data_IF_824350966076
#
_entry.id   IF_824350966076
#
_cell.length_a   1.000
_cell.length_b   1.000
_cell.length_c   1.000
_cell.angle_alpha   90.00
_cell.angle_beta   90.00
_cell.angle_gamma   90.00
#
_symmetry.space_group_name_H-M   'P 1'
#
loop_
_entity.id
_entity.type
_entity.pdbx_description
1 polymer ?
#
# COMPACT_ATOMS: atom_id res chain seq x y z
N UNK A 1 25.85 -1.85 -8.03
CA UNK A 1 24.73 -1.28 -6.62
C UNK A 1 24.19 -2.16 -7.40
N UNK A 2 23.42 -2.80 -6.51
CA UNK A 2 22.46 -4.05 -5.87
C UNK A 2 21.01 -3.53 -6.39
N UNK A 3 20.34 -4.26 -7.60
CA UNK A 3 19.03 -3.60 -7.95
C UNK A 3 18.00 -3.47 -6.67
N UNK A 4 17.36 -2.00 -6.78
CA UNK A 4 16.25 -1.97 -6.16
C UNK A 4 15.46 -3.41 -5.76
N UNK A 5 15.18 -3.57 -4.89
CA UNK A 5 14.29 -4.78 -4.42
C UNK A 5 12.65 -4.18 -4.05
N UNK A 6 12.39 -5.43 -4.21
CA UNK A 6 11.11 -5.10 -3.89
C UNK A 6 10.34 -4.92 -2.16
N UNK A 7 11.37 -5.38 -1.65
CA UNK A 7 11.23 -5.20 -0.53
C UNK A 7 11.57 -4.29 0.59
N UNK A 8 11.73 -3.72 -0.16
CA UNK A 8 12.08 -1.93 0.40
C UNK A 8 10.56 -1.37 0.41
N UNK A 9 9.67 -1.12 -0.42
CA UNK A 9 8.07 -0.84 -0.18
C UNK A 9 7.49 -2.11 0.90
N UNK A 10 8.16 -2.94 1.74
CA UNK A 10 7.57 -3.36 3.13
C UNK A 10 7.86 -2.80 4.16
N UNK A 11 7.36 -2.95 5.29
CA UNK A 11 7.66 -2.53 6.51
C UNK A 11 7.62 -1.37 6.55
N UNK A 12 7.07 -0.54 5.67
CA UNK A 12 6.90 0.97 5.44
C UNK A 12 5.45 2.01 5.54
N UNK A 13 5.18 2.83 6.16
CA UNK A 13 4.09 3.00 6.06
C UNK A 13 4.39 4.48 5.19
N UNK A 14 3.49 4.12 4.22
CA UNK A 14 3.33 4.86 2.44
C UNK A 14 2.34 6.30 2.65
N UNK A 15 2.23 7.21 2.26
CA UNK A 15 0.85 8.36 1.75
C UNK A 15 0.60 7.65 0.14
N UNK A 16 -0.42 7.46 -0.49
CA UNK A 16 -0.57 7.11 -2.19
C UNK A 16 -1.02 8.38 -2.19
N UNK A 17 -0.44 8.31 -3.72
CA UNK A 17 -0.69 9.70 -4.74
C UNK A 17 -1.48 8.63 -6.16
N UNK A 18 -2.28 9.33 -6.82
CA UNK A 18 -2.04 9.03 -8.25
C UNK A 18 -1.67 10.05 -9.04
N UNK A 19 -1.08 10.09 -10.15
CA UNK A 19 0.03 10.29 -11.21
C UNK A 19 -0.65 10.10 -12.28
N UNK A 20 -0.78 11.05 -13.27
CA UNK A 20 -0.79 11.10 -14.73
C UNK A 20 0.48 10.84 -15.13
N UNK A 21 0.18 10.12 -17.00
CA UNK A 21 1.83 9.78 -17.27
C UNK A 21 2.97 10.71 -17.11
N UNK A 22 3.78 10.41 -17.15
CA UNK A 22 5.15 11.17 -16.61
C UNK A 22 5.44 11.33 -18.35
N UNK A 23 5.14 12.69 -18.73
CA UNK A 23 6.04 13.16 -20.25
C UNK A 23 6.98 13.45 -20.32
N UNK A 24 8.50 12.40 -20.53
CA UNK A 24 9.40 13.17 -20.77
C UNK A 24 10.42 12.58 -22.11
N UNK A 25 9.18 13.23 -23.38
CA UNK A 25 9.83 13.35 -24.83
C UNK A 25 10.65 13.81 -25.18
N UNK A 26 10.56 15.12 -24.43
CA UNK A 26 11.51 16.41 -24.77
C UNK A 26 12.69 16.13 -24.65
N UNK A 27 13.48 15.20 -23.63
CA UNK A 27 14.68 14.92 -23.41
C UNK A 27 15.38 13.82 -23.18
N UNK A 28 14.22 12.56 -23.21
CA UNK A 28 14.39 11.48 -23.26
C UNK A 28 13.77 10.32 -24.02
N UNK A 29 13.99 9.29 -24.85
CA UNK A 29 13.25 8.60 -25.43
C UNK A 29 12.27 7.48 -24.31
N UNK A 30 13.27 6.99 -23.46
CA UNK A 30 12.27 5.74 -22.13
C UNK A 30 13.00 6.66 -20.91
N UNK A 31 12.71 6.53 -20.03
CA UNK A 31 12.40 6.55 -18.52
C UNK A 31 13.23 5.42 -17.67
N UNK A 32 12.55 4.23 -17.97
CA UNK A 32 12.65 3.13 -16.87
C UNK A 32 13.72 2.02 -17.78
N UNK A 33 13.83 2.22 -19.08
CA UNK A 33 14.93 1.46 -19.79
C UNK A 33 16.01 2.39 -20.03
N UNK A 34 16.37 3.50 -19.22
CA UNK A 34 17.05 4.51 -19.22
C UNK A 34 18.05 5.24 -18.16
N UNK A 35 19.25 4.08 -17.40
CA UNK A 35 19.90 4.84 -15.98
C UNK A 35 20.40 6.02 -16.34
N UNK A 36 20.55 6.66 -17.44
CA UNK A 36 20.99 7.97 -17.41
C UNK A 36 20.12 8.47 -17.07
N UNK A 37 18.76 8.96 -18.34
CA UNK A 37 17.60 9.54 -17.92
C UNK A 37 17.44 9.43 -16.22
N UNK A 38 17.17 8.57 -15.72
CA UNK A 38 17.15 8.17 -14.09
C UNK A 38 18.23 9.46 -13.29
N UNK A 39 19.36 9.07 -13.71
CA UNK A 39 20.27 9.58 -13.06
C UNK A 39 20.67 10.99 -13.25
N UNK A 40 19.79 11.62 -14.13
CA UNK A 40 19.76 13.62 -14.77
C UNK A 40 18.74 13.84 -13.80
N UNK A 41 17.41 12.89 -13.80
CA UNK A 41 16.29 13.53 -13.48
C UNK A 41 16.96 13.70 -11.53
N UNK A 42 17.47 12.23 -11.36
CA UNK A 42 17.82 11.95 -9.66
C UNK A 42 19.19 13.57 -8.99
N UNK A 43 19.96 13.78 -10.14
CA UNK A 43 21.16 15.24 -9.67
C UNK A 43 20.24 16.33 -9.93
N UNK A 44 19.31 16.80 -11.02
CA UNK A 44 18.24 18.04 -10.59
C UNK A 44 17.29 17.83 -9.59
N UNK A 45 16.58 16.76 -8.92
CA UNK A 45 15.91 16.81 -7.61
C UNK A 45 17.14 17.07 -6.51
N UNK A 46 18.30 16.62 -6.52
CA UNK A 46 19.38 16.82 -5.84
C UNK A 46 19.32 18.41 -5.61
N UNK A 47 19.72 19.03 -6.73
CA UNK A 47 20.00 20.19 -7.07
C UNK A 47 19.04 21.31 -6.62
N UNK A 48 18.01 20.90 -7.04
CA UNK A 48 16.43 21.68 -6.10
C UNK A 48 16.41 21.96 -4.95
N UNK A 49 16.90 20.41 -4.39
CA UNK A 49 16.71 20.31 -2.95
C UNK A 49 17.89 20.73 -1.89
N UNK A 50 19.26 21.03 -2.57
CA UNK A 50 20.04 21.23 -2.42
C UNK A 50 19.87 23.20 -2.54
N UNK A 51 19.92 23.60 -3.57
CA UNK A 51 19.73 24.81 -3.97
C UNK A 51 18.65 26.11 -3.77
N UNK A 52 17.76 25.72 -2.50
CA UNK A 52 16.89 26.89 -2.47
C UNK A 52 15.21 26.91 -1.71
N UNK A 53 15.01 25.53 -2.29
CA UNK A 53 13.91 25.20 -1.92
C UNK A 53 13.17 25.21 -0.05
N UNK A 54 14.03 24.78 0.40
CA UNK A 54 13.77 24.15 1.96
C UNK A 54 13.52 25.38 2.96
N UNK A 55 14.74 26.23 2.96
CA UNK A 55 14.67 27.81 3.51
C UNK A 55 12.96 28.40 3.61
N UNK A 56 12.97 28.82 2.24
CA UNK A 56 11.83 29.55 1.59
C UNK A 56 10.27 29.21 2.13
N UNK A 57 10.27 27.99 2.74
CA UNK A 57 9.12 27.30 3.23
C UNK A 57 8.62 27.82 4.91
N UNK A 58 9.93 28.45 5.31
CA UNK A 58 9.69 29.02 6.80
C UNK A 58 9.09 30.48 6.82
N UNK A 59 8.50 31.03 5.57
CA UNK A 59 8.00 32.17 5.26
C UNK A 59 6.82 32.51 4.67
N UNK A 60 5.91 31.16 4.76
CA UNK A 60 4.71 31.36 4.63
C UNK A 60 3.32 30.29 4.81
N UNK A 61 2.96 30.27 6.28
CA UNK A 61 2.14 29.93 6.46
C UNK A 61 1.71 29.83 8.17
N UNK A 62 0.66 30.39 8.99
CA UNK A 62 0.64 30.46 10.34
C UNK A 62 -0.03 29.26 10.98
N UNK A 63 1.32 28.70 11.43
CA UNK A 63 1.13 27.40 12.64
C UNK A 63 2.26 26.50 13.07
N UNK A 64 2.99 26.99 14.06
CA UNK A 64 3.73 25.45 14.32
C UNK A 64 3.20 24.39 13.77
N UNK A 65 3.48 23.63 12.84
CA UNK A 65 3.45 21.90 13.44
C UNK A 65 4.16 20.83 13.34
N UNK A 66 4.15 20.20 13.76
CA UNK A 66 4.65 18.60 14.52
C UNK A 66 5.80 18.57 13.39
N UNK A 67 5.26 19.22 11.92
CA UNK A 67 6.02 18.67 10.75
C UNK A 67 7.08 19.69 10.02
N UNK A 68 7.24 20.84 10.96
CA UNK A 68 8.61 21.55 10.84
C UNK A 68 9.77 21.40 11.87
N UNK A 69 9.64 20.92 12.64
CA UNK A 69 10.45 20.17 13.51
C UNK A 69 10.92 18.71 13.40
N UNK A 70 10.39 18.49 11.81
CA UNK A 70 10.90 17.11 11.47
C UNK A 70 12.00 17.45 10.12
N UNK A 71 11.99 18.37 9.55
CA UNK A 71 12.76 19.01 8.96
C UNK A 71 14.18 19.28 9.61
N UNK A 72 13.93 19.91 10.72
CA UNK A 72 15.29 20.76 11.17
C UNK A 72 16.14 19.47 11.38
N UNK A 73 15.52 18.57 12.07
CA UNK A 73 16.17 17.19 12.43
C UNK A 73 17.00 16.35 11.33
N UNK A 74 16.66 16.40 10.39
CA UNK A 74 16.54 15.90 8.35
C UNK A 74 18.27 15.53 8.57
N UNK A 75 19.04 17.08 8.44
CA UNK A 75 20.69 17.30 8.46
C UNK A 75 20.63 17.82 6.68
N UNK A 76 21.90 17.83 6.28
CA UNK A 76 21.90 17.77 4.81
C UNK A 76 21.65 16.38 4.29
N UNK A 77 21.55 16.97 2.66
CA UNK A 77 21.09 15.86 1.87
C UNK A 77 22.66 15.38 1.26
N UNK A 78 22.66 14.33 1.88
CA UNK A 78 23.87 13.16 0.92
C UNK A 78 23.92 13.16 -0.45
N UNK A 79 22.67 12.52 -0.31
CA UNK A 79 22.83 11.30 -1.74
C UNK A 79 21.27 10.99 -2.24
N UNK A 80 21.12 11.42 -3.59
CA UNK A 80 20.10 11.30 -4.52
C UNK A 80 19.59 10.34 -5.68
N UNK A 81 18.76 9.14 -5.30
CA UNK A 81 19.56 8.18 -6.56
C UNK A 81 18.09 7.95 -6.82
N UNK A 82 17.75 7.64 -7.95
CA UNK A 82 16.46 7.29 -8.95
C UNK A 82 16.40 5.45 -9.59
N UNK A 83 16.29 4.34 -9.11
CA UNK A 83 16.51 3.20 -9.82
C UNK A 83 14.94 2.84 -9.87
N UNK A 84 15.05 1.36 -11.25
CA UNK A 84 14.28 1.00 -11.50
C UNK A 84 14.24 -0.14 -11.00
N UNK A 85 12.62 -0.30 -10.91
CA UNK A 85 12.33 -1.81 -10.13
C UNK A 85 11.73 -2.53 -11.08
N UNK A 86 12.74 -3.85 -11.42
CA UNK A 86 12.35 -4.93 -11.71
C UNK A 86 11.59 -5.66 -11.88
N UNK A 87 10.89 -5.92 -10.70
CA UNK A 87 9.50 -6.58 -10.52
C UNK A 87 8.80 -6.03 -9.31
N UNK A 88 7.92 -6.64 -9.01
CA UNK A 88 6.45 -6.43 -8.13
C UNK A 88 6.45 -8.13 -7.71
N UNK A 89 6.49 -8.74 -8.08
CA UNK A 89 6.84 -10.22 -7.27
C UNK A 89 7.57 -9.93 -5.84
N UNK A 90 6.86 -9.85 -4.80
CA UNK A 90 7.04 -10.14 -3.24
C UNK A 90 8.21 -11.46 -2.88
N UNK A 91 7.25 -12.35 -3.49
CA UNK A 91 7.76 -13.55 -3.51
C UNK A 91 9.22 -13.58 -4.31
N UNK A 92 10.87 -14.51 -4.02
CA UNK A 92 12.07 -14.58 -4.78
C UNK A 92 11.65 -15.34 -5.80
N UNK A 93 11.67 -15.47 -6.72
CA UNK A 93 11.89 -16.25 -7.83
C UNK A 93 13.55 -15.91 -8.33
N UNK A 94 14.66 -16.94 -8.13
CA UNK A 94 15.79 -16.84 -8.36
C UNK A 94 16.13 -16.82 -9.85
N UNK A 95 14.78 -16.46 -10.05
CA UNK A 95 14.88 -16.37 -12.07
C UNK A 95 14.62 -14.96 -12.37
N UNK A 96 15.72 -14.55 -12.89
CA UNK A 96 15.56 -12.95 -13.37
C UNK A 96 14.87 -12.90 -14.41
N UNK A 97 13.57 -12.66 -14.06
CA UNK A 97 12.32 -12.58 -15.05
C UNK A 97 12.48 -11.62 -16.13
N UNK A 98 13.04 -11.42 -17.36
CA UNK A 98 13.09 -10.75 -17.74
C UNK A 98 12.09 -10.02 -18.02
N UNK A 99 11.24 -9.15 -17.27
CA UNK A 99 9.97 -8.78 -16.87
C UNK A 99 10.47 -6.71 -17.44
N UNK A 100 9.61 -6.23 -17.98
CA UNK A 100 10.12 -4.75 -18.54
C UNK A 100 10.20 -4.00 -16.54
N UNK A 101 10.92 -3.33 -16.47
CA UNK A 101 10.04 -2.58 -15.33
C UNK A 101 8.95 -1.68 -15.05
N UNK A 102 8.70 -2.46 -14.12
CA UNK A 102 7.78 -1.89 -13.38
C UNK A 102 7.48 -0.96 -12.26
N UNK A 103 8.84 -0.18 -12.49
CA UNK A 103 8.37 1.49 -11.68
C UNK A 103 10.01 1.60 -10.93
N UNK A 104 10.05 2.74 -10.51
CA UNK A 104 10.81 3.55 -10.00
C UNK A 104 10.79 4.02 -8.62
N UNK A 105 12.05 3.41 -7.32
CA UNK A 105 12.08 3.55 -6.58
C UNK A 105 12.87 5.08 -6.53
N UNK A 106 12.67 6.31 -5.72
CA UNK A 106 13.88 7.08 -5.44
C UNK A 106 13.83 7.60 -3.42
N UNK A 107 15.23 7.40 -3.74
CA UNK A 107 16.26 7.52 -2.54
C UNK A 107 16.51 8.62 -2.00
N UNK A 108 15.83 9.06 -0.59
CA UNK A 108 16.74 10.91 -0.69
C UNK A 108 17.27 9.84 1.00
N UNK A 109 18.52 10.17 0.79
CA UNK A 109 19.61 10.18 2.38
C UNK A 109 20.45 11.05 2.43
N UNK A 110 19.29 11.45 3.47
CA UNK A 110 20.06 12.74 4.43
C UNK A 110 20.51 12.18 5.52
N UNK A 111 21.73 12.78 6.22
CA UNK A 111 22.53 12.92 7.56
C UNK A 111 21.79 11.84 8.36
N UNK A 112 21.04 11.96 8.98
CA UNK A 112 19.96 11.49 10.25
C UNK A 112 18.64 10.77 9.75
N UNK A 113 18.46 10.89 8.43
CA UNK A 113 17.07 9.93 7.88
C UNK A 113 17.73 9.62 6.58
N UNK A 114 16.62 8.37 5.96
CA UNK A 114 16.08 8.25 4.45
C UNK A 114 14.76 8.59 4.47
N UNK A 115 14.55 9.34 3.40
CA UNK A 115 13.18 8.89 3.03
C UNK A 115 13.05 8.40 1.44
N UNK A 116 11.81 8.08 1.28
CA UNK A 116 11.81 7.03 -0.19
C UNK A 116 10.63 7.79 -0.92
N UNK A 117 10.59 7.16 -1.90
CA UNK A 117 9.58 7.41 -2.86
C UNK A 117 9.13 6.29 -3.60
N UNK A 118 8.21 5.64 -4.76
CA UNK A 118 7.90 4.96 -5.62
C UNK A 118 7.09 5.35 -6.48
N UNK A 119 7.11 5.37 -7.95
CA UNK A 119 6.33 5.03 -8.76
C UNK A 119 6.09 3.51 -9.00
N UNK A 120 4.87 3.05 -9.23
CA UNK A 120 4.97 2.25 -9.51
C UNK A 120 3.63 1.79 -10.36
N UNK A 121 3.72 0.87 -11.52
CA UNK A 121 2.56 0.68 -12.30
C UNK A 121 2.55 -0.90 -12.20
N UNK A 122 1.27 -1.51 -13.12
CA UNK A 122 1.07 -3.32 -13.40
C UNK A 122 2.21 -3.50 -14.53
N UNK A 123 2.91 -4.91 -14.16
CA UNK A 123 3.25 -5.41 -15.42
C UNK A 123 3.01 -4.93 -17.06
N UNK A 124 3.66 -4.62 -17.25
CA UNK A 124 3.31 -4.23 -18.95
C UNK A 124 2.59 -3.14 -19.51
N UNK A 125 2.14 -2.29 -18.26
CA UNK A 125 1.22 -1.39 -18.97
C UNK A 125 2.18 -0.25 -18.66
N UNK A 126 3.45 0.56 -18.75
CA UNK A 126 4.00 1.45 -19.10
C UNK A 126 4.63 1.99 -20.10
N UNK A 127 4.42 1.63 -21.12
CA UNK A 127 5.47 2.54 -22.18
C UNK A 127 4.12 2.72 -22.90
N UNK A 128 3.78 4.27 -23.47
CA UNK A 128 3.46 4.82 -24.41
C UNK A 128 5.21 5.55 -25.05
N UNK A 129 5.00 5.41 -26.73
CA UNK A 129 6.76 6.28 -27.35
C UNK A 129 6.84 7.99 -26.77
N UNK A 130 6.15 8.01 -26.08
CA UNK A 130 6.50 9.53 -25.41
C UNK A 130 6.00 10.30 -24.34
N UNK A 131 5.55 8.66 -23.21
CA UNK A 131 5.00 8.94 -21.94
C UNK A 131 5.26 7.67 -21.55
N UNK A 132 5.50 7.61 -19.76
CA UNK A 132 5.76 6.96 -19.07
C UNK A 132 4.35 6.75 -18.42
N UNK A 133 3.42 5.66 -18.06
CA UNK A 133 2.70 5.55 -17.35
C UNK A 133 2.97 4.61 -15.70
N UNK A 134 3.30 5.75 -14.69
CA UNK A 134 3.23 5.07 -13.30
C UNK A 134 2.29 5.74 -12.24
N UNK A 135 0.81 4.38 -12.53
CA UNK A 135 -0.21 5.40 -12.07
C UNK A 135 -0.43 6.26 -10.13
N UNK A 136 0.41 5.07 -9.70
CA UNK A 136 0.55 5.33 -8.59
C UNK A 136 1.87 6.06 -7.51
N UNK A 137 1.75 6.59 -7.03
CA UNK A 137 2.79 7.40 -6.00
C UNK A 137 2.90 6.89 -4.59
N UNK A 138 3.67 6.21 -4.38
CA UNK A 138 4.01 5.99 -2.68
C UNK A 138 4.80 7.40 -2.36
N UNK A 139 4.76 7.55 -0.87
CA UNK A 139 5.45 8.98 -0.73
C UNK A 139 5.80 8.10 1.07
N UNK A 140 7.09 8.54 1.58
CA UNK A 140 7.41 8.33 2.62
C UNK A 140 8.54 9.51 2.86
N UNK A 141 7.70 10.81 2.79
CA UNK A 141 8.20 12.04 2.47
C UNK A 141 7.39 12.53 3.86
N UNK A 142 8.04 13.89 4.31
CA UNK A 142 7.58 14.81 5.21
C UNK A 142 6.22 15.71 4.05
N UNK A 143 5.91 16.67 5.22
CA UNK A 143 4.83 17.46 3.99
C UNK A 143 5.63 18.71 3.27
N UNK A 144 6.46 19.33 4.05
CA UNK A 144 7.21 19.87 2.77
C UNK A 144 7.79 19.67 1.77
N UNK A 145 8.89 18.42 2.24
CA UNK A 145 9.43 17.30 1.11
C UNK A 145 8.88 16.55 0.13
N UNK A 146 7.53 16.69 0.79
CA UNK A 146 6.51 15.82 -0.70
C UNK A 146 6.32 16.84 -1.30
N UNK A 147 5.60 18.10 -0.54
CA UNK A 147 5.23 18.90 -2.18
C UNK A 147 6.37 19.54 -3.10
N UNK A 148 7.83 19.50 -2.48
CA UNK A 148 8.54 20.01 -3.51
C UNK A 148 9.04 18.76 -4.63
N UNK A 149 8.93 17.18 -3.95
CA UNK A 149 8.71 16.48 -4.95
C UNK A 149 7.64 16.19 -6.08
N UNK A 150 6.61 16.37 -5.67
CA UNK A 150 5.44 16.69 -6.25
C UNK A 150 5.69 17.75 -7.32
N UNK A 151 5.97 19.14 -7.07
CA UNK A 151 6.42 20.11 -7.45
C UNK A 151 7.38 19.66 -9.01
N UNK A 152 8.04 19.12 -8.06
CA UNK A 152 9.64 18.90 -9.43
C UNK A 152 8.96 17.89 -10.68
N UNK A 153 8.10 16.95 -10.02
CA UNK A 153 7.51 15.45 -10.87
C UNK A 153 6.43 16.53 -11.76
N UNK A 154 5.68 17.48 -11.42
CA UNK A 154 4.77 17.87 -12.10
C UNK A 154 6.09 19.07 -12.90
N UNK A 155 6.36 19.83 -12.79
CA UNK A 155 7.21 20.76 -13.55
C UNK A 155 8.60 20.40 -14.54
N UNK A 156 8.92 18.58 -14.50
CA UNK A 156 9.80 18.29 -15.01
C UNK A 156 9.22 17.27 -16.21
N UNK A 157 8.21 16.99 -15.41
CA UNK A 157 7.03 15.45 -16.96
C UNK A 157 5.85 15.71 -16.96
N UNK A 158 5.45 17.32 -16.68
CA UNK A 158 3.94 17.49 -17.16
C UNK A 158 2.89 16.58 -16.65
N UNK A 159 3.36 16.21 -14.99
CA UNK A 159 2.25 15.23 -14.79
C UNK A 159 1.52 15.64 -13.34
N UNK A 160 0.56 15.59 -13.46
CA UNK A 160 -1.01 15.85 -11.98
C UNK A 160 -0.74 14.74 -11.47
N UNK A 161 -0.70 15.30 -10.09
CA UNK A 161 -0.11 14.35 -8.95
C UNK A 161 -1.49 14.56 -8.04
N UNK A 162 -2.79 13.80 -7.62
CA UNK A 162 -3.75 14.19 -6.58
C UNK A 162 -3.70 12.93 -5.46
N UNK A 163 -4.14 13.15 -4.15
CA UNK A 163 -4.57 12.44 -3.44
C UNK A 163 -5.20 11.08 -3.60
N UNK A 164 -5.12 9.68 -3.11
CA UNK A 164 -5.36 9.15 -3.54
C UNK A 164 -6.28 8.07 -2.07
N UNK A 165 -7.31 8.81 -2.91
CA UNK A 165 -8.92 8.14 -1.57
C UNK A 165 -9.00 6.93 -2.11
N UNK A 166 -8.90 5.73 -1.07
CA UNK A 166 -9.80 4.19 -1.37
C UNK A 166 -11.25 4.12 -0.58
N UNK A 167 -12.15 3.81 -1.18
CA UNK A 167 -13.27 3.78 -0.91
C UNK A 167 -13.28 2.76 0.07
N UNK A 168 -14.62 2.47 0.85
CA UNK A 168 -14.99 1.44 1.76
C UNK A 168 -14.86 0.37 1.35
N UNK A 169 -15.67 0.35 0.20
CA UNK A 169 -15.64 -1.11 -0.53
C UNK A 169 -14.20 -1.46 -0.84
N UNK A 170 -13.67 -0.87 -1.30
CA UNK A 170 -12.14 -1.33 -1.89
C UNK A 170 -11.29 -1.82 -0.57
N UNK A 171 -11.71 -0.85 0.84
CA UNK A 171 -10.87 -1.19 1.87
C UNK A 171 -10.92 -2.97 2.36
N UNK A 172 -12.27 -2.79 2.29
CA UNK A 172 -13.19 -4.32 2.30
C UNK A 172 -12.89 -5.65 1.27
N UNK A 173 -13.28 -5.14 0.17
CA UNK A 173 -12.49 -5.78 -1.17
C UNK A 173 -10.42 -6.41 -0.23
N UNK A 174 -10.10 -5.25 -0.45
CA UNK A 174 -9.09 -5.45 -0.03
C UNK A 174 -8.54 -7.08 1.64
N UNK A 175 -9.20 -6.47 2.13
CA UNK A 175 -8.98 -7.91 3.66
C UNK A 175 -9.37 -9.00 2.96
N UNK A 176 -10.80 -8.66 2.13
CA UNK A 176 -11.14 -10.16 1.89
C UNK A 176 -10.24 -10.83 1.15
N UNK A 177 -9.73 -9.97 -0.39
CA UNK A 177 -8.81 -11.16 -0.78
C UNK A 177 -7.17 -10.57 -0.59
N UNK A 178 -6.88 -10.23 0.97
CA UNK A 178 -5.65 -10.14 1.98
C UNK A 178 -6.25 -11.62 2.68
N UNK A 179 -7.23 -11.91 3.34
CA UNK A 179 -7.38 -13.34 3.56
C UNK A 179 -7.75 -14.39 2.41
N UNK A 180 -8.14 -14.49 1.79
CA UNK A 180 -8.14 -15.46 0.46
C UNK A 180 -6.99 -15.83 -0.15
N UNK A 181 -6.13 -14.89 -0.44
CA UNK A 181 -4.72 -15.31 -0.62
C UNK A 181 -3.62 -16.50 0.25
N UNK A 182 -4.15 -15.92 2.01
CA UNK A 182 -3.81 -16.87 3.15
C UNK A 182 -4.50 -18.00 2.69
N UNK A 183 -5.42 -18.18 2.86
CA UNK A 183 -5.71 -19.63 2.64
C UNK A 183 -5.86 -20.30 1.42
N UNK A 184 -5.70 -19.66 -0.04
CA UNK A 184 -5.82 -20.17 -1.09
C UNK A 184 -4.55 -21.28 -1.44
N UNK A 185 -3.91 -22.17 0.03
CA UNK A 185 -2.63 -22.56 -0.18
C UNK A 185 -3.07 -24.10 -1.01
N UNK A 186 -2.29 -24.67 -2.03
CA UNK A 186 -2.37 -25.16 -3.19
C UNK A 186 -2.77 -26.90 -2.44
N UNK A 187 -2.62 -26.93 -1.86
CA UNK A 187 -2.46 -28.63 -1.34
C UNK A 187 -3.06 -28.59 0.52
N UNK A 188 -3.87 -27.61 1.13
CA UNK A 188 -3.27 -28.06 1.94
C UNK A 188 -4.65 -28.47 3.21
N UNK A 189 -4.54 -29.27 4.18
CA UNK A 189 -5.24 -29.29 5.10
C UNK A 189 -6.10 -28.52 5.82
N UNK A 190 -7.28 -27.73 6.14
CA UNK A 190 -7.91 -26.55 6.22
C UNK A 190 -7.87 -25.82 7.78
N UNK A 191 -6.89 -26.96 8.10
CA UNK A 191 -6.55 -26.83 9.63
C UNK A 191 -5.84 -25.92 9.56
N UNK A 192 -4.66 -26.10 8.78
CA UNK A 192 -3.31 -25.59 8.78
C UNK A 192 -3.51 -23.98 8.08
N UNK A 193 -4.09 -23.91 7.59
CA UNK A 193 -4.73 -22.68 6.90
C UNK A 193 -5.40 -21.78 7.75
N UNK A 194 -5.93 -22.22 8.66
CA UNK A 194 -6.34 -21.72 9.22
C UNK A 194 -5.57 -21.11 10.65
N UNK A 195 -4.94 -22.14 11.21
CA UNK A 195 -3.19 -21.99 12.09
C UNK A 195 -2.65 -20.58 11.53
N UNK A 196 -2.25 -20.73 10.05
CA UNK A 196 -1.46 -19.57 9.75
C UNK A 196 -2.29 -18.65 9.18
N UNK A 197 -3.50 -18.60 9.31
CA UNK A 197 -4.01 -17.43 8.73
C UNK A 197 -4.38 -16.09 10.21
N UNK A 198 -4.15 -17.00 11.39
CA UNK A 198 -4.41 -16.55 12.89
C UNK A 198 -3.22 -16.16 13.31
N UNK A 199 -2.07 -16.37 12.86
CA UNK A 199 -0.67 -16.28 13.31
C UNK A 199 0.05 -15.31 12.29
N UNK A 200 -0.35 -14.78 11.19
CA UNK A 200 -0.37 -13.65 10.11
C UNK A 200 -1.18 -12.08 10.43
N UNK A 201 -2.06 -12.48 10.77
CA UNK A 201 -3.21 -11.69 10.54
C UNK A 201 -3.14 -11.30 12.21
N UNK A 202 -3.33 -12.07 13.27
CA UNK A 202 -3.18 -12.09 14.44
C UNK A 202 -5.02 -10.80 15.24
N UNK A 203 -4.90 -9.72 15.21
CA UNK A 203 -6.07 -9.02 15.31
C UNK A 203 -6.12 -8.29 14.35
N UNK A 204 -7.89 -7.88 13.89
CA UNK A 204 -8.44 -7.26 12.75
C UNK A 204 -8.84 -6.64 13.55
N UNK A 205 -8.41 -5.35 13.22
CA UNK A 205 -9.12 -3.54 13.69
C UNK A 205 -9.73 -2.52 12.23
N UNK A 206 -11.08 -2.24 12.55
CA UNK A 206 -11.72 -1.91 11.39
C UNK A 206 -12.15 -0.45 12.23
N UNK A 207 -11.77 0.55 11.35
CA UNK A 207 -12.00 1.97 12.06
C UNK A 207 -13.38 2.58 11.17
N UNK A 208 -14.45 2.95 11.38
CA UNK A 208 -15.62 3.51 11.04
C UNK A 208 -15.78 5.22 11.37
N UNK A 209 -15.72 5.76 10.30
CA UNK A 209 -15.72 6.95 10.37
C UNK A 209 -17.32 7.50 10.49
N UNK A 210 -18.36 8.33 10.91
CA UNK A 210 -19.38 9.14 10.69
C UNK A 210 -19.30 10.08 10.34
N UNK A 211 -20.26 10.83 9.79
CA UNK A 211 -20.34 11.94 9.39
C UNK A 211 -20.85 13.30 10.42
N UNK A 212 -19.71 14.58 10.26
CA UNK A 212 -20.40 15.10 11.64
C UNK A 212 -21.66 15.75 11.37
N UNK A 213 -22.94 15.58 9.97
CA UNK A 213 -24.22 16.03 9.93
C UNK A 213 -25.06 14.93 10.48
N UNK A 214 -24.64 13.68 11.33
CA UNK A 214 -25.80 12.89 11.60
C UNK A 214 -25.12 12.23 13.31
N UNK A 215 -23.60 12.64 13.56
CA UNK A 215 -23.05 12.41 15.03
C UNK A 215 -21.84 13.07 14.75
N UNK A 216 -22.36 14.33 15.44
CA UNK A 216 -21.04 15.35 15.58
C UNK A 216 -19.95 15.31 16.38
N UNK A 217 -20.37 14.68 17.83
CA UNK A 217 -19.89 14.30 18.88
C UNK A 217 -19.01 13.20 18.88
N UNK A 218 -19.30 12.03 17.53
CA UNK A 218 -18.79 10.57 17.75
C UNK A 218 -17.72 10.75 15.91
N UNK A 219 -16.52 11.43 15.89
CA UNK A 219 -15.58 11.19 14.91
C UNK A 219 -15.25 9.87 14.16
N UNK A 220 -15.22 8.86 15.29
CA UNK A 220 -14.82 7.32 14.79
C UNK A 220 -15.11 6.43 15.56
N UNK A 221 -15.49 5.43 15.58
CA UNK A 221 -15.58 3.48 15.98
C UNK A 221 -14.58 2.88 15.68
N UNK A 222 -13.65 2.34 16.59
CA UNK A 222 -13.07 1.08 16.65
C UNK A 222 -13.69 0.25 16.70
N UNK A 223 -13.47 -1.33 15.63
CA UNK A 223 -14.38 -2.55 16.04
C UNK A 223 -12.58 -3.34 16.02
N UNK A 224 -12.80 -3.84 17.27
CA UNK A 224 -11.44 -4.70 17.36
C UNK A 224 -12.15 -6.43 16.95
N UNK A 225 -11.28 -7.05 16.25
CA UNK A 225 -11.67 -8.92 15.92
C UNK A 225 -10.89 -9.25 16.70
N UNK A 226 -10.61 -10.35 17.63
CA UNK A 226 -9.49 -10.49 18.35
C UNK A 226 -9.28 -12.22 17.21
N UNK A 227 -7.41 -12.13 17.78
CA UNK A 227 -7.24 -13.64 16.89
C UNK A 227 -8.25 -14.86 17.17
N UNK A 228 -8.63 -15.21 18.46
CA UNK A 228 -9.22 -16.32 18.62
C UNK A 228 -10.33 -16.36 18.14
N UNK A 229 -10.94 -15.12 17.50
CA UNK A 229 -12.19 -15.16 17.32
C UNK A 229 -12.43 -14.95 15.32
N UNK A 230 -11.22 -14.82 15.16
CA UNK A 230 -11.23 -15.28 13.68
C UNK A 230 -11.62 -16.20 12.89
N UNK A 231 -11.21 -17.38 13.94
CA UNK A 231 -11.71 -18.61 13.05
C UNK A 231 -13.27 -18.89 12.95
N UNK A 232 -14.04 -18.20 13.68
CA UNK A 232 -15.46 -18.73 14.19
C UNK A 232 -16.10 -17.99 12.93
N UNK A 233 -15.35 -16.54 11.91
CA UNK A 233 -16.19 -15.95 10.52
C UNK A 233 -15.43 -16.47 9.79
N UNK A 234 -14.78 -17.70 9.88
CA UNK A 234 -14.33 -18.25 8.06
C UNK A 234 -15.25 -19.26 8.40
N UNK A 235 -15.86 -19.00 6.78
CA UNK A 235 -16.96 -20.48 6.11
C UNK A 235 -17.05 -22.17 6.30
N UNK A 236 -17.64 -22.63 6.94
CA UNK A 236 -17.99 -23.78 7.41
C UNK A 236 -17.68 -24.84 6.08
N UNK A 237 -16.67 -25.05 5.58
CA UNK A 237 -16.78 -25.88 4.26
C UNK A 237 -17.21 -27.46 4.56
N UNK A 238 -18.34 -27.38 4.18
CA UNK A 238 -19.12 -28.39 4.97
C UNK A 238 -20.88 -29.02 4.83
N UNK A 239 -21.80 -27.90 4.47
CA UNK A 239 -23.17 -27.64 4.38
C UNK A 239 -23.22 -27.14 3.07
N UNK A 240 -23.87 -28.07 1.98
CA UNK A 240 -23.92 -27.66 0.68
C UNK A 240 -25.24 -26.67 0.41
N UNK A 241 -25.84 -26.38 1.76
CA UNK A 241 -27.39 -25.61 1.65
C UNK A 241 -26.78 -23.84 2.20
N UNK A 242 -25.53 -23.47 2.92
CA UNK A 242 -25.18 -22.45 3.29
C UNK A 242 -24.67 -21.46 1.81
N UNK A 243 -25.30 -20.45 1.69
CA UNK A 243 -24.56 -19.32 0.81
C UNK A 243 -23.74 -19.29 1.86
N UNK A 244 -22.22 -19.75 0.53
CA UNK A 244 -20.78 -19.41 1.29
C UNK A 244 -20.39 -17.77 1.23
N UNK A 245 -20.86 -17.80 2.42
CA UNK A 245 -20.49 -16.66 3.21
C UNK A 245 -19.05 -16.21 3.29
N UNK A 246 -18.76 -15.12 2.57
CA UNK A 246 -17.61 -14.55 3.16
C UNK A 246 -17.31 -13.83 4.18
N UNK A 247 -15.82 -14.01 4.65
CA UNK A 247 -15.19 -14.08 6.34
C UNK A 247 -16.16 -12.07 6.74
N UNK A 248 -15.97 -11.45 5.86
CA UNK A 248 -16.68 -9.76 6.04
C UNK A 248 -18.38 -10.11 6.07
N UNK A 249 -19.21 -11.18 5.30
CA UNK A 249 -20.39 -11.36 5.42
C UNK A 249 -20.73 -11.74 6.93
N UNK A 250 -19.85 -12.48 7.62
CA UNK A 250 -20.45 -13.19 8.56
C UNK A 250 -19.83 -12.46 9.85
N UNK A 251 -18.99 -11.00 9.49
CA UNK A 251 -18.43 -10.21 10.76
C UNK A 251 -19.83 -9.31 10.82
N UNK A 252 -20.08 -8.94 9.13
CA UNK A 252 -21.36 -7.98 9.60
C UNK A 252 -22.78 -8.48 9.58
N UNK A 253 -23.14 -9.51 9.97
CA UNK A 253 -24.10 -9.75 10.26
C UNK A 253 -23.96 -10.50 11.68
N UNK A 254 -22.77 -10.76 12.47
CA UNK A 254 -22.30 -10.82 14.04
C UNK A 254 -22.56 -9.13 14.51
N UNK A 255 -21.70 -8.22 13.82
CA UNK A 255 -22.10 -7.05 14.20
C UNK A 255 -23.56 -5.94 14.08
N UNK A 256 -24.42 -6.75 13.46
CA UNK A 256 -25.97 -6.28 12.47
C UNK A 256 -26.84 -7.21 14.08
N UNK A 257 -26.34 -8.43 14.57
CA UNK A 257 -26.98 -9.25 15.11
C UNK A 257 -26.78 -8.60 17.04
N UNK A 258 -25.76 -8.16 16.98
CA UNK A 258 -25.06 -8.31 18.17
C UNK A 258 -24.49 -6.72 18.92
N UNK A 259 -24.57 -5.72 18.03
CA UNK A 259 -24.66 -4.35 18.18
C UNK A 259 -25.40 -3.58 17.39
N UNK A 260 -26.39 -4.29 16.70
CA UNK A 260 -27.65 -2.87 15.85
C UNK A 260 -27.18 -2.28 14.87
N UNK A 261 -26.34 -2.47 14.13
CA UNK A 261 -25.44 -1.50 13.71
C UNK A 261 -25.21 -2.58 12.26
N UNK A 262 -25.22 -1.68 10.93
CA UNK A 262 -25.58 -2.32 9.69
C UNK A 262 -24.19 -1.44 9.04
N UNK A 263 -23.12 -2.22 8.56
CA UNK A 263 -21.84 -1.85 8.41
C UNK A 263 -21.60 -2.82 6.59
N UNK A 264 -22.57 -3.22 6.62
CA UNK A 264 -22.32 -3.72 4.90
C UNK A 264 -21.01 -4.05 4.44
N UNK A 265 -20.05 -4.68 5.16
CA UNK A 265 -18.84 -5.38 5.10
C UNK A 265 -19.01 -6.06 3.31
N UNK A 266 -19.67 -6.65 3.47
CA UNK A 266 -19.32 -7.58 2.06
C UNK A 266 -20.03 -6.86 1.08
N UNK A 267 -20.57 -5.81 1.00
CA UNK A 267 -20.68 -5.02 -0.13
C UNK A 267 -22.54 -5.17 -0.78
N UNK A 268 -22.83 -6.51 0.07
CA UNK A 268 -24.50 -7.35 -0.44
C UNK A 268 -25.55 -6.32 -0.49
N UNK A 269 -25.58 -5.31 0.43
CA UNK A 269 -26.91 -4.41 0.36
C UNK A 269 -27.00 -2.82 -0.45
N UNK A 270 -28.55 -2.94 -0.91
CA UNK A 270 -28.70 -1.94 -1.81
C UNK A 270 -27.52 -0.87 -1.81
N UNK A 271 -27.42 -0.42 -3.08
CA UNK A 271 -26.42 1.18 -3.55
C UNK A 271 -26.93 2.43 -2.69
N UNK A 272 -28.59 2.58 -2.00
CA UNK A 272 -29.19 3.65 -1.59
C UNK A 272 -29.35 3.95 -0.15
N UNK A 273 -28.47 2.87 0.37
CA UNK A 273 -29.16 2.50 2.33
C UNK A 273 -28.27 3.72 2.58
N UNK A 274 -29.26 4.82 3.58
CA UNK A 274 -28.88 5.79 4.58
C UNK A 274 -27.75 5.79 5.27
N UNK A 275 -27.56 4.54 5.82
CA UNK A 275 -26.55 3.94 6.66
C UNK A 275 -25.04 4.18 5.82
N UNK A 276 -25.27 3.89 4.02
CA UNK A 276 -23.57 4.22 3.38
C UNK A 276 -23.23 5.76 3.00
N UNK A 277 -24.62 6.52 3.19
CA UNK A 277 -24.27 7.79 3.37
C UNK A 277 -23.94 8.49 4.02
N UNK A 278 -24.10 7.82 5.53
CA UNK A 278 -23.75 8.60 6.81
C UNK A 278 -22.57 8.06 7.49
N UNK A 279 -22.25 6.46 7.27
CA UNK A 279 -21.18 5.49 8.28
C UNK A 279 -20.58 5.38 6.85
N UNK A 280 -18.75 5.50 7.41
CA UNK A 280 -17.44 5.28 6.37
C UNK A 280 -16.61 4.35 6.77
N UNK A 281 -16.36 3.28 5.98
CA UNK A 281 -14.82 2.62 7.08
C UNK A 281 -13.68 3.59 6.22
N UNK A 282 -13.06 3.78 7.31
CA UNK A 282 -12.15 4.87 7.26
C UNK A 282 -10.45 3.69 7.08
N UNK A 283 -10.51 2.76 7.82
CA UNK A 283 -9.59 2.03 8.40
C UNK A 283 -9.22 0.78 8.21
N UNK A 284 -8.74 0.00 7.52
CA UNK A 284 -8.75 -1.39 7.96
C UNK A 284 -7.06 -1.59 8.20
N UNK A 285 -6.79 -2.22 9.46
CA UNK A 285 -5.28 -2.58 9.90
C UNK A 285 -5.58 -4.53 10.59
N UNK A 286 -4.22 -5.26 9.98
CA UNK A 286 -4.10 -6.12 10.81
C UNK A 286 -2.43 -6.55 11.27
N UNK A 287 -2.09 -7.21 11.66
CA UNK A 287 -0.38 -7.59 11.56
C UNK A 287 0.08 -7.24 10.22
N UNK A 288 -0.51 -7.74 9.21
CA UNK A 288 0.03 -8.09 8.05
C UNK A 288 -0.12 -6.57 7.42
N UNK A 289 -1.08 -5.90 7.26
CA UNK A 289 -1.16 -4.66 6.60
C UNK A 289 -2.13 -3.46 7.16
N UNK A 290 -1.58 -2.30 6.75
CA UNK A 290 -2.82 -1.03 7.43
C UNK A 290 -2.98 -0.70 6.14
N UNK A 291 -4.67 -0.09 5.91
CA UNK A 291 -4.98 0.47 4.78
C UNK A 291 -5.92 1.74 5.18
N UNK A 292 -5.95 2.82 4.68
CA UNK A 292 -6.74 3.95 5.43
C UNK A 292 -7.23 4.76 4.01
N UNK A 293 -8.40 5.04 4.44
CA UNK A 293 -9.16 6.01 3.06
C UNK A 293 -8.38 7.22 2.74
N UNK A 294 -7.80 7.54 3.65
CA UNK A 294 -6.86 9.02 3.32
C UNK A 294 -5.99 8.59 2.29
N UNK A 295 -5.39 7.25 1.89
CA UNK A 295 -4.18 6.92 0.75
C UNK A 295 -3.54 6.47 1.52
N UNK A 296 -3.38 5.96 3.30
CA UNK A 296 -2.00 5.43 3.96
C UNK A 296 -2.30 3.82 3.41
N UNK A 297 -1.24 3.25 3.31
CA UNK A 297 -1.04 1.78 3.45
C UNK A 297 0.52 1.80 4.13
N UNK A 298 0.33 0.39 4.80
CA UNK A 298 1.92 -0.06 5.02
C UNK A 298 1.29 -1.49 4.85
N UNK A 299 2.69 -2.59 4.41
CA UNK A 299 2.69 -3.81 4.48
C UNK A 299 3.69 -4.37 5.16
N UNK A 300 3.26 -5.64 5.91
CA UNK A 300 3.74 -5.75 6.64
C UNK A 300 4.23 -7.44 6.49
N UNK A 301 5.56 -7.77 6.28
CA UNK A 301 6.23 -9.09 5.49
C UNK A 301 7.38 -9.18 5.88
N UNK A 302 8.47 -10.41 6.20
CA UNK A 302 9.54 -10.79 6.16
C UNK A 302 9.87 -11.16 4.79
N UNK A 303 10.33 -9.91 4.21
CA UNK A 303 11.32 -11.04 2.78
C UNK A 303 12.07 -12.40 3.18
N UNK A 304 11.97 -13.31 1.94
CA UNK A 304 12.71 -14.46 2.39
C UNK A 304 13.94 -14.44 2.19
N UNK A 305 14.88 -14.23 3.20
CA UNK A 305 16.85 -14.51 2.81
C UNK A 305 17.20 -15.74 2.50
N UNK A 306 17.42 -15.69 1.19
CA UNK A 306 18.04 -16.99 0.97
C UNK A 306 19.84 -17.36 2.29
N UNK A 307 19.22 -18.44 3.00
CA UNK A 307 20.71 -18.88 3.16
C UNK A 307 21.24 -18.35 5.15
N UNK A 308 21.01 -19.41 6.02
CA UNK A 308 21.98 -19.70 6.97
C UNK A 308 21.23 -21.12 6.80
N UNK A 309 21.93 -21.77 6.06
CA UNK A 309 21.96 -23.79 6.49
C UNK A 309 23.12 -24.04 7.98
N UNK A 310 22.36 -23.21 8.93
CA UNK A 310 22.62 -23.90 10.40
C UNK A 310 21.47 -24.64 11.28
N UNK A 311 22.63 -26.18 10.72
CA UNK A 311 22.10 -27.34 11.42
C UNK A 311 21.27 -27.12 12.82
N UNK A 312 19.97 -27.12 12.45
CA UNK A 312 18.67 -28.06 13.48
C UNK A 312 17.16 -27.34 13.73
N UNK A 313 16.54 -28.23 12.93
CA UNK A 313 15.17 -28.32 13.37
C UNK A 313 14.54 -28.30 11.87
N UNK A 314 14.87 -29.22 10.65
CA UNK A 314 14.55 -29.03 9.57
C UNK A 314 12.83 -28.79 9.54
N UNK A 315 11.84 -29.25 10.24
CA UNK A 315 10.00 -29.53 9.85
C UNK A 315 9.93 -28.12 10.53
N UNK A 316 10.34 -26.87 11.61
CA UNK A 316 9.88 -26.30 11.48
C UNK A 316 10.47 -24.66 11.12
N UNK A 317 11.53 -24.52 10.17
CA UNK A 317 12.05 -24.04 9.08
C UNK A 317 10.43 -24.29 7.87
N UNK A 318 10.46 -25.18 7.73
CA UNK A 318 9.50 -25.34 6.31
C UNK A 318 8.07 -24.68 6.60
N UNK A 319 7.87 -24.91 7.69
CA UNK A 319 6.01 -23.93 8.86
C UNK A 319 6.23 -22.97 8.55
N UNK A 320 7.88 -22.30 8.70
CA UNK A 320 7.95 -20.47 8.65
C UNK A 320 8.13 -19.80 7.48
N UNK A 321 8.95 -20.72 6.74
CA UNK A 321 9.50 -19.91 5.68
C UNK A 321 7.91 -20.12 4.89
N UNK A 322 6.80 -21.53 4.73
CA UNK A 322 5.94 -21.26 3.97
C UNK A 322 4.81 -20.29 4.49
N UNK A 323 4.63 -19.65 5.56
CA UNK A 323 4.38 -18.72 6.42
C UNK A 323 5.02 -17.59 6.00
N UNK A 324 5.54 -17.17 5.93
CA UNK A 324 6.24 -15.87 5.34
C UNK A 324 6.19 -15.99 4.28
N UNK A 325 6.07 -16.73 2.88
CA UNK A 325 5.77 -16.93 1.38
C UNK A 325 4.40 -16.53 1.44
N UNK A 326 3.41 -17.09 2.41
CA UNK A 326 2.06 -16.63 1.80
C UNK A 326 1.83 -15.33 2.64
N UNK A 327 2.24 -14.51 3.23
CA UNK A 327 2.16 -13.07 4.04
C UNK A 327 3.02 -12.39 3.15
N UNK A 328 4.07 -12.42 2.18
CA UNK A 328 4.58 -12.25 0.98
C UNK A 328 3.74 -12.38 -0.45
N UNK A 329 3.10 -13.34 -0.62
CA UNK A 329 1.84 -13.35 -1.59
C UNK A 329 0.77 -11.99 -1.33
N UNK A 330 -0.20 -12.65 -0.09
CA UNK A 330 -1.44 -11.77 0.49
C UNK A 330 -0.79 -10.41 0.26
N UNK A 331 0.44 -9.78 0.53
CA UNK A 331 0.99 -8.28 0.28
C UNK A 331 0.75 -7.81 -0.78
N UNK A 332 1.46 -9.30 -1.84
CA UNK A 332 1.52 -8.56 -3.37
C UNK A 332 0.05 -8.50 -3.83
N UNK A 333 -0.58 -9.41 -3.64
CA UNK A 333 -2.39 -9.61 -3.92
C UNK A 333 -2.83 -7.89 -3.96
N UNK A 334 -2.52 -7.36 -2.45
CA UNK A 334 -3.19 -5.73 -1.78
C UNK A 334 -2.06 -5.05 -2.47
N UNK A 335 -0.90 -4.97 -2.81
CA UNK A 335 -0.18 -4.13 -3.44
C UNK A 335 -0.94 -3.95 -4.63
N UNK A 336 -1.08 -4.97 -5.89
CA UNK A 336 -1.39 -4.96 -6.94
C UNK A 336 -2.45 -4.63 -6.89
N UNK A 337 -3.60 -5.00 -5.69
CA UNK A 337 -5.05 -4.48 -5.93
C UNK A 337 -5.06 -2.72 -6.26
N UNK A 338 -4.06 -2.40 -5.40
CA UNK A 338 -3.91 -0.96 -4.79
C UNK A 338 -3.57 -0.29 -6.18
N UNK A 339 -2.71 -0.62 -6.79
CA UNK A 339 -2.04 -0.50 -8.31
C UNK A 339 -3.13 -0.71 -9.27
N UNK A 340 -3.71 -1.17 -9.30
CA UNK A 340 -4.94 -1.52 -10.23
C UNK A 340 -6.29 -0.35 -10.15
N UNK A 341 -6.17 0.00 -8.74
CA UNK A 341 -7.12 0.60 -8.61
C UNK A 341 -7.13 2.62 -8.85
N UNK A 342 -5.42 2.85 -8.62
CA UNK A 342 -5.11 4.10 -9.00
C UNK A 342 -5.40 4.19 -10.87
N UNK A 343 -5.56 2.83 -11.92
CA UNK A 343 -5.58 3.20 -13.33
C UNK A 343 -7.30 3.29 -13.67
N UNK A 344 -8.00 2.73 -12.61
CA UNK A 344 -9.75 3.15 -12.62
C UNK A 344 -9.78 4.06 -11.91
N UNK A 345 -9.31 5.51 -13.21
CA UNK A 345 -10.20 6.85 -12.85
C UNK A 345 -11.36 6.79 -11.95
N UNK A 346 -11.59 8.08 -11.37
CA UNK A 346 -12.63 7.75 -10.15
C UNK A 346 -13.83 8.04 -10.89
N UNK A 347 -14.44 7.34 -11.77
CA UNK A 347 -16.01 7.60 -12.02
C UNK A 347 -16.71 6.56 -11.69
N UNK A 348 -16.62 6.15 -10.62
CA UNK A 348 -17.67 5.72 -10.25
C UNK A 348 -17.55 5.69 -8.75
N UNK A 349 -18.31 6.96 -8.46
CA UNK A 349 -18.24 8.07 -6.81
C UNK A 349 -19.26 9.38 -7.80
N UNK A 350 -20.47 9.02 -7.95
CA UNK A 350 -21.85 10.41 -8.48
C UNK A 350 -23.14 9.41 -7.54
#
# INVERSE_FOLDING_TARGET
>A
MAPSTPDQILNTSWTLHRLSPLHHETEFPSLLDNPEALKVYANRLRDQLTGNVLAGFQVGTSAPSTEEDTLSRTGALKNCTWEAISSLALETSNTPHPGNPCGILVVLEYENITYKAALLAPEGSHSRKTSTYLPLLLTRLPGPLRQTFISFLSANFDTYCSVFRLPSQFLCAGLASYLDALTQGRDREWATSRAILEDVVKEIQITVSFSTNVAPDLRSLNINIPRGSIKSFLPVTGDSNQPSGSILSAVSSYIEQHLAMDLDLAGSSAKDSPARKHVRISKIACNGFVLGAEGKMKLVAQPTRAGSAGDDSAENDDAQNEKKRLALRASEVLLLSVIRRSLVGGNQES
#
